data_IF_741510378754
#
_entry.id   IF_741510378754
#
_cell.length_a   1.000
_cell.length_b   1.000
_cell.length_c   1.000
_cell.angle_alpha   90.00
_cell.angle_beta   90.00
_cell.angle_gamma   90.00
#
_symmetry.space_group_name_H-M   'P 1'
#
loop_
_entity.id
_entity.type
_entity.pdbx_description
1 polymer ?
#
# COMPACT_ATOMS: atom_id res chain seq x y z
N UNK A 1 -12.14 9.45 24.12
CA UNK A 1 -13.14 9.71 23.41
C UNK A 1 -13.18 11.20 22.69
N UNK A 2 -14.05 11.62 21.35
CA UNK A 2 -13.93 12.56 20.59
C UNK A 2 -15.39 12.52 19.89
N UNK A 3 -16.07 13.97 20.26
CA UNK A 3 -16.98 14.19 19.33
C UNK A 3 -16.97 14.63 18.27
N UNK A 4 -17.43 13.45 16.91
CA UNK A 4 -17.32 14.47 15.51
C UNK A 4 -18.15 15.94 15.55
N UNK A 5 -19.02 15.89 15.85
CA UNK A 5 -20.16 17.33 15.69
C UNK A 5 -20.35 17.67 17.16
N UNK A 6 -19.77 18.41 18.18
CA UNK A 6 -19.60 18.62 19.32
C UNK A 6 -20.98 20.18 18.97
N UNK A 7 -21.27 20.40 18.18
CA UNK A 7 -22.67 21.69 18.15
C UNK A 7 -23.75 21.32 18.40
N UNK A 8 -23.95 19.80 18.21
CA UNK A 8 -24.93 18.77 18.55
C UNK A 8 -25.59 18.94 20.14
N UNK A 9 -24.61 18.59 21.24
CA UNK A 9 -25.06 19.01 22.47
C UNK A 9 -25.36 20.18 23.12
N UNK A 10 -25.53 21.31 22.20
CA UNK A 10 -26.36 22.90 22.24
C UNK A 10 -27.74 22.56 22.50
N UNK A 11 -28.26 21.06 21.59
CA UNK A 11 -29.67 20.93 22.18
C UNK A 11 -29.67 20.67 23.44
N UNK A 12 -29.08 20.16 24.15
CA UNK A 12 -29.45 19.87 25.81
C UNK A 12 -29.69 21.73 26.41
N UNK A 13 -29.47 22.46 25.99
CA UNK A 13 -29.99 23.83 26.39
C UNK A 13 -31.39 23.97 26.15
N UNK A 14 -31.95 23.20 25.67
CA UNK A 14 -33.62 23.35 25.44
C UNK A 14 -34.14 22.55 26.82
N UNK A 15 -33.06 21.88 28.00
CA UNK A 15 -33.88 21.50 28.60
C UNK A 15 -34.69 22.27 29.92
N UNK A 16 -34.10 23.34 29.90
CA UNK A 16 -34.74 24.41 30.81
C UNK A 16 -36.12 24.56 30.56
N UNK A 17 -36.19 25.06 29.13
CA UNK A 17 -37.62 25.31 28.54
C UNK A 17 -38.34 24.50 28.39
N UNK A 18 -37.94 22.82 28.43
CA UNK A 18 -38.73 22.07 28.53
C UNK A 18 -39.51 21.69 30.25
N UNK A 19 -38.38 21.88 31.02
CA UNK A 19 -38.42 21.96 32.25
C UNK A 19 -39.79 23.28 32.72
N UNK A 20 -39.59 24.13 32.28
CA UNK A 20 -40.76 25.29 32.10
C UNK A 20 -41.86 24.93 31.92
N UNK A 21 -41.87 24.76 30.57
CA UNK A 21 -43.24 24.14 29.51
C UNK A 21 -43.96 22.72 30.50
N UNK A 22 -43.36 21.81 30.85
CA UNK A 22 -43.91 20.87 31.51
C UNK A 22 -44.81 21.09 33.11
N UNK A 23 -43.64 21.79 33.79
CA UNK A 23 -43.69 22.53 35.46
C UNK A 23 -44.61 23.68 35.24
N UNK A 24 -44.67 24.78 34.63
CA UNK A 24 -44.88 25.94 35.21
C UNK A 24 -46.17 26.73 34.33
N UNK A 25 -46.24 25.74 32.85
CA UNK A 25 -47.27 26.33 31.66
C UNK A 25 -48.15 25.74 31.84
N UNK A 26 -47.87 24.10 31.88
CA UNK A 26 -48.70 23.52 32.23
C UNK A 26 -49.74 23.52 33.22
N UNK A 27 -49.55 24.34 34.37
CA UNK A 27 -50.18 24.31 35.55
C UNK A 27 -51.45 25.45 35.62
N UNK A 28 -50.75 26.51 34.80
CA UNK A 28 -52.18 27.52 34.44
C UNK A 28 -52.74 27.09 33.44
N UNK A 29 -53.43 26.05 32.49
CA UNK A 29 -54.02 25.65 31.25
C UNK A 29 -54.84 24.68 31.95
N UNK A 30 -55.52 24.34 32.87
CA UNK A 30 -56.30 23.41 33.48
C UNK A 30 -57.42 24.39 34.41
N UNK A 31 -58.26 24.67 33.47
CA UNK A 31 -59.64 24.48 34.04
C UNK A 31 -60.18 23.52 35.79
N UNK A 32 -59.81 24.63 36.67
CA UNK A 32 -60.23 24.11 38.16
C UNK A 32 -62.11 24.04 38.42
N UNK A 33 -62.42 23.01 37.96
CA UNK A 33 -63.83 22.63 38.30
C UNK A 33 -64.07 23.01 40.28
N UNK A 34 -64.58 23.37 40.50
CA UNK A 34 -64.70 23.60 42.22
C UNK A 34 -66.14 22.55 42.37
N UNK A 35 -65.58 20.79 43.10
CA UNK A 35 -66.57 20.81 43.16
C UNK A 35 -66.97 20.17 44.73
N UNK A 36 -68.41 20.63 45.30
CA UNK A 36 -68.44 20.88 47.25
C UNK A 36 -68.02 19.66 47.81
N UNK A 37 -68.71 18.98 46.79
CA UNK A 37 -68.28 17.25 47.75
C UNK A 37 -67.52 16.00 47.30
N UNK A 38 -66.32 15.99 47.47
CA UNK A 38 -65.29 15.01 46.84
C UNK A 38 -66.19 13.66 47.62
N UNK A 39 -66.70 13.26 48.38
CA UNK A 39 -66.90 12.64 49.34
C UNK A 39 -67.80 11.29 48.35
N UNK A 40 -68.39 11.85 47.30
CA UNK A 40 -69.09 11.32 46.63
C UNK A 40 -68.59 10.20 45.51
N UNK A 41 -67.17 10.66 45.30
CA UNK A 41 -66.44 9.49 44.38
C UNK A 41 -65.61 8.63 44.82
N UNK A 42 -65.66 8.02 46.17
CA UNK A 42 -65.65 6.74 46.80
C UNK A 42 -64.04 6.26 46.94
N UNK A 43 -63.24 7.75 47.28
CA UNK A 43 -61.77 6.73 47.29
C UNK A 43 -61.20 6.43 45.98
N UNK A 44 -61.63 6.79 44.55
CA UNK A 44 -61.36 6.50 43.47
C UNK A 44 -60.19 7.58 42.90
N UNK A 45 -60.42 8.65 43.50
CA UNK A 45 -59.58 9.95 42.96
C UNK A 45 -57.88 9.68 43.51
N UNK A 46 -57.33 8.92 43.00
CA UNK A 46 -55.91 8.77 43.28
C UNK A 46 -55.08 10.11 42.23
N UNK A 47 -54.97 10.68 42.68
CA UNK A 47 -54.43 12.10 41.72
C UNK A 47 -53.18 11.29 41.41
N UNK A 48 -52.62 10.59 40.14
CA UNK A 48 -51.56 9.94 39.97
C UNK A 48 -50.32 11.44 40.11
N UNK A 49 -49.89 12.18 41.49
CA UNK A 49 -49.15 13.37 41.21
C UNK A 49 -47.77 12.71 40.39
N UNK A 50 -47.50 11.17 39.98
CA UNK A 50 -46.14 11.21 40.01
C UNK A 50 -45.92 10.81 37.95
N UNK A 51 -46.91 11.13 37.30
CA UNK A 51 -46.90 10.50 36.08
C UNK A 51 -46.30 11.78 35.29
N UNK A 52 -46.46 13.29 35.46
CA UNK A 52 -45.79 14.36 35.35
C UNK A 52 -44.32 14.19 35.17
N UNK A 53 -43.53 13.82 36.45
CA UNK A 53 -42.40 13.33 36.66
C UNK A 53 -41.57 12.46 35.76
N UNK A 54 -42.45 10.88 35.74
CA UNK A 54 -41.93 10.17 34.77
C UNK A 54 -41.92 10.72 32.87
N UNK A 55 -43.19 11.20 32.64
CA UNK A 55 -43.16 11.76 31.36
C UNK A 55 -41.99 12.72 31.08
N UNK A 56 -41.53 13.27 31.91
CA UNK A 56 -40.43 14.23 32.31
C UNK A 56 -39.02 13.53 32.16
N UNK A 57 -39.19 13.07 32.85
CA UNK A 57 -37.36 11.88 32.87
C UNK A 57 -37.42 11.37 31.92
N UNK A 58 -38.64 10.72 30.79
CA UNK A 58 -38.67 9.97 29.89
C UNK A 58 -38.15 10.90 28.27
N UNK A 59 -38.66 12.08 28.68
CA UNK A 59 -38.43 13.22 27.19
C UNK A 59 -36.89 13.96 27.70
N UNK A 60 -36.26 13.87 28.77
CA UNK A 60 -35.02 14.07 29.22
C UNK A 60 -33.67 12.90 28.79
N UNK A 61 -34.68 11.80 29.12
CA UNK A 61 -33.76 11.02 28.30
C UNK A 61 -33.57 10.87 27.11
N UNK A 62 -34.87 10.84 26.33
CA UNK A 62 -34.92 10.89 25.26
C UNK A 62 -33.97 12.18 24.12
N UNK A 63 -34.40 12.96 24.97
CA UNK A 63 -33.28 14.38 24.11
C UNK A 63 -31.93 14.42 24.27
N UNK A 64 -31.41 13.58 25.84
CA UNK A 64 -29.69 13.56 26.23
C UNK A 64 -29.50 12.46 25.03
N UNK A 65 -30.20 11.76 25.05
CA UNK A 65 -29.54 10.14 23.81
C UNK A 65 -29.62 10.76 22.82
N UNK A 66 -31.09 10.88 22.18
CA UNK A 66 -30.19 11.99 20.80
C UNK A 66 -29.52 13.03 20.36
N UNK A 67 -29.35 13.81 21.53
CA UNK A 67 -28.61 15.16 21.14
C UNK A 67 -26.70 14.20 21.20
N UNK A 68 -26.70 13.09 21.82
CA UNK A 68 -25.25 12.42 22.19
C UNK A 68 -25.33 11.08 20.99
N UNK A 69 -26.33 10.94 20.62
CA UNK A 69 -26.32 9.99 19.12
C UNK A 69 -25.84 11.37 17.76
N UNK A 70 -26.90 12.38 18.07
CA UNK A 70 -26.09 13.39 16.95
C UNK A 70 -24.78 14.12 16.73
N UNK A 71 -24.02 14.16 17.94
CA UNK A 71 -22.69 14.45 18.41
C UNK A 71 -21.85 13.61 18.05
N UNK A 72 -22.59 12.03 17.49
CA UNK A 72 -21.71 11.04 17.10
C UNK A 72 -20.09 10.67 17.75
N UNK A 73 -20.17 10.32 19.26
CA UNK A 73 -19.20 9.61 19.80
C UNK A 73 -18.43 8.57 18.82
N UNK A 74 -16.82 8.84 19.18
CA UNK A 74 -15.92 8.42 18.27
C UNK A 74 -15.60 8.06 19.22
N UNK A 75 -15.00 6.46 19.33
CA UNK A 75 -13.41 5.74 20.49
C UNK A 75 -12.63 5.24 19.15
N UNK A 76 -11.46 6.27 19.44
CA UNK A 76 -10.25 5.67 18.73
C UNK A 76 -9.36 4.35 19.39
N UNK A 77 -9.82 3.77 18.53
CA UNK A 77 -9.51 2.19 18.42
C UNK A 77 -7.92 2.21 17.69
N UNK A 78 -6.94 2.06 18.47
CA UNK A 78 -5.66 1.72 17.96
C UNK A 78 -4.97 2.25 16.97
N UNK A 79 -3.54 2.38 16.24
CA UNK A 79 -2.84 2.55 15.12
C UNK A 79 -2.82 1.42 14.13
N UNK A 80 -3.76 1.00 13.27
CA UNK A 80 -3.21 0.15 12.00
C UNK A 80 -2.17 0.44 11.66
N UNK A 81 -0.99 0.15 11.71
CA UNK A 81 0.18 0.94 10.54
C UNK A 81 -0.01 0.12 9.65
N UNK A 82 -1.31 0.39 8.64
CA UNK A 82 -1.28 0.16 7.06
C UNK A 82 0.03 0.72 6.54
N UNK A 83 0.78 -0.17 6.85
CA UNK A 83 2.24 -0.05 5.48
C UNK A 83 1.48 -0.33 4.24
N UNK A 84 0.96 1.43 3.95
CA UNK A 84 0.52 1.39 2.43
C UNK A 84 1.58 1.85 1.61
N UNK A 85 1.84 1.74 0.87
CA UNK A 85 2.90 2.13 -0.47
C UNK A 85 3.94 0.99 -0.31
N UNK A 86 4.27 0.05 -1.09
CA UNK A 86 5.07 -0.94 -1.67
C UNK A 86 6.14 -0.01 -2.58
N UNK A 87 6.99 -0.42 -2.36
CA UNK A 87 8.05 0.00 -3.71
C UNK A 87 8.24 -0.85 -4.90
N UNK A 88 8.14 0.11 -6.36
CA UNK A 88 8.11 -0.54 -7.31
C UNK A 88 9.32 -0.91 -8.17
N UNK A 89 9.73 -1.99 -8.16
CA UNK A 89 11.30 -2.39 -8.88
C UNK A 89 10.72 -3.44 -9.98
N UNK A 90 11.75 -2.17 -11.10
CA UNK A 90 11.88 -3.12 -12.22
C UNK A 90 12.94 -3.76 -12.37
N UNK A 91 12.61 -5.07 -12.45
CA UNK A 91 14.48 -5.88 -13.26
C UNK A 91 14.57 -5.63 -14.22
N UNK A 92 15.94 -5.10 -14.69
CA UNK A 92 16.23 -5.37 -15.79
C UNK A 92 17.57 -6.74 -15.76
N UNK A 93 17.32 -7.50 -16.64
CA UNK A 93 18.06 -8.67 -16.61
C UNK A 93 18.51 -9.01 -18.40
N UNK A 94 20.15 -8.56 -17.92
CA UNK A 94 21.08 -9.18 -19.63
C UNK A 94 21.11 -10.61 -19.83
N UNK A 95 20.32 -11.14 -21.40
CA UNK A 95 20.63 -12.21 -21.73
C UNK A 95 21.42 -12.05 -22.61
N UNK A 96 22.09 -11.70 -22.89
CA UNK A 96 23.56 -11.51 -23.81
C UNK A 96 24.10 -13.22 -23.88
N UNK A 97 24.92 -13.01 -24.81
CA UNK A 97 25.73 -14.18 -25.32
C UNK A 97 26.50 -14.50 -23.87
N UNK A 98 27.50 -12.94 -23.36
CA UNK A 98 28.33 -13.03 -22.51
C UNK A 98 28.23 -13.62 -20.86
N UNK A 99 26.31 -13.81 -20.89
CA UNK A 99 25.62 -14.17 -19.51
C UNK A 99 25.30 -15.94 -19.55
N UNK A 100 26.62 -16.60 -20.17
CA UNK A 100 26.88 -17.87 -20.56
C UNK A 100 28.36 -18.34 -19.75
N UNK A 101 28.96 -17.38 -19.32
CA UNK A 101 30.33 -17.26 -18.71
C UNK A 101 30.27 -18.23 -17.36
N UNK A 102 31.37 -19.03 -17.33
CA UNK A 102 31.28 -19.86 -16.47
C UNK A 102 32.50 -19.80 -15.15
N UNK A 103 32.14 -18.31 -14.23
CA UNK A 103 32.94 -18.13 -13.67
C UNK A 103 32.12 -17.80 -12.55
N UNK A 104 30.80 -18.58 -12.33
CA UNK A 104 30.13 -18.73 -11.10
C UNK A 104 29.88 -20.43 -10.67
N UNK A 105 31.44 -20.86 -10.86
CA UNK A 105 31.17 -22.86 -11.06
C UNK A 105 30.31 -23.08 -9.78
N UNK A 106 29.33 -24.28 -9.99
CA UNK A 106 29.67 -25.26 -11.37
C UNK A 106 28.12 -24.49 -12.64
N UNK A 107 27.62 -23.70 -12.26
CA UNK A 107 27.22 -22.78 -13.04
C UNK A 107 27.49 -22.09 -13.84
N UNK A 108 26.39 -20.96 -15.15
CA UNK A 108 27.23 -20.08 -15.58
C UNK A 108 26.41 -18.83 -14.88
N UNK A 109 26.62 -17.35 -15.52
CA UNK A 109 26.20 -16.40 -15.03
C UNK A 109 25.18 -16.08 -14.65
N UNK A 110 23.88 -16.58 -16.02
CA UNK A 110 22.42 -16.11 -16.11
C UNK A 110 21.78 -17.11 -15.16
N UNK A 111 22.14 -18.44 -15.38
CA UNK A 111 21.31 -19.62 -14.21
C UNK A 111 21.67 -18.54 -12.41
N UNK A 112 22.28 -18.40 -12.26
CA UNK A 112 23.24 -18.16 -10.74
C UNK A 112 22.73 -16.69 -10.88
N UNK A 113 22.13 -15.61 -12.01
CA UNK A 113 21.16 -14.31 -11.54
C UNK A 113 20.00 -14.64 -11.86
N UNK A 114 19.20 -15.61 -12.61
CA UNK A 114 18.16 -16.23 -12.20
C UNK A 114 17.30 -16.65 -10.76
N UNK A 115 18.22 -17.13 -10.52
CA UNK A 115 18.41 -17.96 -9.23
C UNK A 115 18.00 -16.58 -7.63
N UNK A 116 19.12 -16.09 -7.42
CA UNK A 116 19.53 -15.03 -7.16
C UNK A 116 18.06 -13.94 -7.04
N UNK A 117 17.85 -13.90 -8.66
CA UNK A 117 16.71 -12.98 -8.57
C UNK A 117 15.13 -13.21 -8.25
N UNK A 118 15.03 -14.51 -8.28
CA UNK A 118 13.98 -15.37 -7.72
C UNK A 118 13.68 -15.26 -6.49
N UNK A 119 14.70 -15.43 -5.55
CA UNK A 119 14.80 -15.74 -4.01
C UNK A 119 14.92 -14.23 -3.65
N UNK A 120 15.52 -13.52 -4.52
CA UNK A 120 14.84 -12.03 -3.87
C UNK A 120 13.39 -11.35 -4.62
N UNK A 121 12.27 -11.78 -5.47
CA UNK A 121 11.07 -11.63 -5.25
C UNK A 121 10.86 -12.34 -4.31
N UNK A 122 11.36 -13.53 -3.41
CA UNK A 122 10.12 -14.25 -2.76
C UNK A 122 10.94 -13.18 -1.21
N UNK A 123 11.49 -12.16 -1.39
CA UNK A 123 11.59 -11.52 -0.26
C UNK A 123 10.83 -10.25 -0.16
N UNK A 124 10.19 -9.91 -0.91
CA UNK A 124 9.39 -8.30 -1.29
C UNK A 124 8.23 -8.82 -1.34
N UNK A 125 7.19 -8.61 -0.32
CA UNK A 125 5.76 -9.43 0.27
C UNK A 125 4.80 -8.12 -0.50
N UNK A 126 5.53 -7.07 -0.43
CA UNK A 126 3.95 -5.76 -0.43
C UNK A 126 4.41 -5.08 -1.62
N UNK A 127 5.65 -5.36 -2.15
CA UNK A 127 5.88 -4.33 -3.26
C UNK A 127 5.77 -5.33 -4.82
N UNK A 128 5.49 -4.05 -5.77
CA UNK A 128 5.40 -4.78 -7.03
C UNK A 128 6.67 -4.73 -8.10
N UNK A 129 6.59 -6.03 -8.20
CA UNK A 129 7.50 -6.29 -9.34
C UNK A 129 7.86 -6.62 -10.71
N UNK A 130 8.25 -6.11 -11.50
CA UNK A 130 8.29 -6.40 -12.89
C UNK A 130 9.46 -6.97 -13.57
N UNK A 131 9.54 -7.07 -14.81
CA UNK A 131 10.75 -8.32 -15.35
C UNK A 131 11.05 -7.42 -16.75
N UNK A 132 12.10 -6.48 -17.09
CA UNK A 132 13.20 -6.55 -18.67
C UNK A 132 13.96 -7.01 -18.75
N UNK A 133 13.71 -8.19 -20.15
CA UNK A 133 14.90 -8.70 -20.55
C UNK A 133 15.44 -8.08 -21.85
N UNK A 134 16.99 -8.00 -22.19
CA UNK A 134 17.39 -7.43 -22.94
C UNK A 134 18.72 -8.43 -23.89
N UNK A 135 19.25 -8.22 -24.55
CA UNK A 135 20.31 -8.22 -25.09
C UNK A 135 20.84 -7.23 -26.32
N UNK A 136 20.44 -7.53 -27.47
CA UNK A 136 20.65 -6.53 -28.50
C UNK A 136 19.46 -5.23 -28.89
N UNK A 137 18.15 -5.91 -28.35
CA UNK A 137 16.71 -5.37 -27.91
C UNK A 137 16.51 -5.35 -26.49
N UNK A 138 15.63 -4.68 -26.08
CA UNK A 138 15.34 -5.04 -25.31
C UNK A 138 13.45 -5.11 -24.85
N UNK A 139 12.97 -6.06 -24.07
CA UNK A 139 11.11 -5.72 -23.92
C UNK A 139 11.21 -6.19 -23.07
N UNK A 140 9.89 -6.07 -22.15
CA UNK A 140 9.08 -6.93 -20.68
C UNK A 140 8.65 -7.62 -21.10
N UNK A 141 8.95 -8.74 -20.01
CA UNK A 141 8.74 -9.91 -19.76
C UNK A 141 7.61 -10.10 -19.42
N UNK A 142 7.52 -9.16 -17.89
CA UNK A 142 6.73 -9.03 -17.24
C UNK A 142 6.48 -7.59 -17.04
N UNK A 143 5.37 -7.13 -16.79
CA UNK A 143 5.05 -6.11 -15.94
C UNK A 143 4.68 -5.82 -14.71
N UNK A 144 4.73 -4.73 -13.82
CA UNK A 144 4.75 -4.27 -12.85
C UNK A 144 3.58 -5.14 -11.82
N UNK A 145 4.07 -6.17 -11.42
CA UNK A 145 2.88 -6.90 -11.09
C UNK A 145 2.98 -7.30 -9.22
N UNK A 146 1.84 -7.45 -8.24
CA UNK A 146 1.60 -7.78 -7.13
C UNK A 146 2.13 -9.63 -7.03
N UNK A 147 1.58 -10.30 -8.36
CA UNK A 147 1.82 -11.66 -8.41
C UNK A 147 2.86 -12.18 -8.97
N UNK A 148 3.78 -12.25 -7.58
CA UNK A 148 4.86 -13.06 -7.80
C UNK A 148 5.18 -14.23 -7.70
N UNK A 149 4.17 -15.08 -7.83
CA UNK A 149 4.49 -16.29 -9.30
C UNK A 149 4.60 -15.87 -10.43
N UNK A 150 3.87 -15.36 -10.95
CA UNK A 150 3.62 -15.28 -12.35
C UNK A 150 4.81 -14.49 -12.98
N UNK A 151 5.66 -13.83 -12.13
CA UNK A 151 6.63 -13.07 -12.19
C UNK A 151 7.59 -13.98 -12.43
N UNK A 152 7.65 -14.60 -11.16
CA UNK A 152 8.81 -16.10 -11.63
C UNK A 152 8.70 -17.57 -12.43
N UNK A 153 7.38 -17.54 -12.62
CA UNK A 153 7.53 -18.28 -13.92
C UNK A 153 7.68 -17.58 -15.18
N UNK A 154 7.79 -16.47 -15.39
CA UNK A 154 8.09 -15.67 -16.87
C UNK A 154 9.39 -15.67 -16.28
N UNK A 155 10.83 -15.54 -15.13
CA UNK A 155 11.51 -15.52 -15.31
C UNK A 155 12.59 -16.89 -15.14
N UNK A 156 11.63 -17.76 -15.04
CA UNK A 156 11.99 -19.18 -15.05
C UNK A 156 12.06 -19.41 -16.92
N UNK A 157 11.49 -19.32 -17.36
CA UNK A 157 11.14 -19.04 -18.86
C UNK A 157 12.43 -18.49 -19.72
N UNK A 158 13.26 -17.39 -19.31
CA UNK A 158 14.26 -16.78 -19.66
C UNK A 158 15.15 -17.51 -20.34
N UNK A 159 15.63 -17.34 -21.23
CA UNK A 159 16.58 -18.00 -22.15
C UNK A 159 17.66 -17.44 -22.85
N UNK A 160 18.83 -17.33 -22.85
CA UNK A 160 19.75 -16.73 -24.34
C UNK A 160 19.95 -17.22 -25.22
N UNK A 161 19.99 -16.07 -26.36
CA UNK A 161 19.23 -16.83 -27.35
C UNK A 161 17.52 -16.17 -27.75
N UNK A 162 16.97 -15.75 -26.82
CA UNK A 162 15.20 -14.87 -26.95
C UNK A 162 15.56 -13.78 -27.89
N UNK A 163 16.89 -13.09 -27.63
CA UNK A 163 16.91 -12.03 -28.50
C UNK A 163 18.45 -12.43 -29.34
N UNK A 164 18.26 -11.28 -30.31
CA UNK A 164 19.67 -11.25 -30.98
C UNK A 164 20.54 -10.74 -30.14
N UNK A 165 22.30 -11.20 -30.23
CA UNK A 165 23.14 -11.54 -29.29
C UNK A 165 23.30 -9.43 -29.61
N UNK A 166 24.18 -9.22 -28.36
CA UNK A 166 24.51 -7.82 -28.00
C UNK A 166 24.16 -7.55 -26.87
N UNK A 167 24.81 -6.45 -26.73
CA UNK A 167 24.28 -5.27 -25.09
C UNK A 167 23.17 -4.27 -25.08
N UNK A 168 22.35 -3.99 -25.35
CA UNK A 168 21.92 -2.26 -25.25
C UNK A 168 21.06 -1.74 -24.13
N UNK A 169 22.19 -1.38 -23.31
CA UNK A 169 21.75 -0.80 -21.37
C UNK A 169 20.99 0.58 -21.93
N UNK A 170 21.44 1.19 -22.46
CA UNK A 170 20.52 2.56 -22.75
C UNK A 170 18.99 2.15 -23.01
N UNK A 171 18.57 0.99 -24.19
CA UNK A 171 17.53 0.71 -24.61
C UNK A 171 16.90 -0.08 -23.71
N UNK A 172 17.28 -0.99 -22.73
CA UNK A 172 17.00 -1.45 -21.47
C UNK A 172 16.51 -0.51 -20.04
N UNK A 173 17.06 0.56 -20.15
CA UNK A 173 16.69 1.36 -18.81
C UNK A 173 15.63 2.18 -19.65
N UNK A 174 15.35 2.68 -20.95
CA UNK A 174 14.49 3.44 -21.60
C UNK A 174 12.97 2.72 -21.31
N UNK A 175 12.72 1.23 -21.77
CA UNK A 175 12.11 0.48 -21.00
C UNK A 175 11.66 0.72 -19.93
N UNK A 176 12.41 0.27 -19.03
CA UNK A 176 12.19 0.22 -17.53
C UNK A 176 11.64 1.15 -17.20
N UNK A 177 11.88 2.84 -17.36
CA UNK A 177 11.75 3.97 -17.31
C UNK A 177 10.04 3.97 -17.88
N UNK A 178 9.84 3.48 -19.06
CA UNK A 178 8.73 3.36 -19.48
C UNK A 178 7.58 2.74 -18.63
N UNK A 179 7.90 1.67 -17.89
CA UNK A 179 6.38 0.70 -16.79
C UNK A 179 6.23 1.47 -16.03
N UNK A 180 7.61 2.37 -15.23
CA UNK A 180 7.56 3.03 -13.62
C UNK A 180 7.11 4.01 -14.33
N UNK A 181 7.44 5.16 -14.97
CA UNK A 181 7.24 6.82 -14.93
C UNK A 181 5.68 7.28 -14.49
N UNK A 182 4.82 5.78 -14.73
CA UNK A 182 3.26 6.46 -14.32
C UNK A 182 2.60 5.52 -13.38
N UNK A 183 3.88 5.37 -12.29
CA UNK A 183 3.52 4.45 -10.96
C UNK A 183 3.23 5.25 -9.97
N UNK A 184 2.66 5.64 -9.43
CA UNK A 184 2.09 6.18 -8.04
C UNK A 184 3.10 5.88 -7.02
N UNK A 185 3.88 4.71 -6.90
CA UNK A 185 4.68 4.47 -6.00
C UNK A 185 5.90 5.66 -5.44
N UNK A 186 6.21 5.73 -4.11
CA UNK A 186 6.82 6.74 -3.57
C UNK A 186 8.03 6.46 -3.66
N UNK A 187 8.55 5.50 -4.06
CA UNK A 187 10.08 4.75 -4.86
C UNK A 187 9.80 3.89 -5.33
N UNK A 188 10.28 4.13 -6.80
CA UNK A 188 10.50 3.88 -8.07
C UNK A 188 11.93 3.32 -8.48
N UNK A 189 12.21 1.85 -8.89
CA UNK A 189 13.62 1.37 -8.49
C UNK A 189 13.66 0.65 -9.52
N UNK A 190 15.17 1.11 -10.39
CA UNK A 190 15.62 0.03 -11.11
C UNK A 190 16.42 -0.89 -10.73
N UNK A 191 16.53 -1.90 -10.91
CA UNK A 191 17.75 -3.35 -10.75
C UNK A 191 18.53 -3.72 -11.98
N UNK A 192 19.34 -3.28 -12.41
CA UNK A 192 20.26 -3.30 -14.00
C UNK A 192 21.14 -4.14 -13.86
N UNK A 193 20.97 -5.82 -14.25
CA UNK A 193 21.85 -7.07 -13.81
C UNK A 193 22.38 -7.20 -15.09
N UNK A 194 23.70 -6.74 -15.45
CA UNK A 194 24.80 -6.86 -16.75
C UNK A 194 25.99 -7.23 -16.66
N UNK A 195 26.67 -8.26 -17.61
CA UNK A 195 28.33 -8.56 -17.74
C UNK A 195 28.82 -7.75 -18.26
N UNK A 196 28.00 -6.60 -19.50
CA UNK A 196 28.60 -6.31 -20.27
C UNK A 196 29.13 -5.36 -20.66
N UNK A 197 29.72 -4.63 -21.80
CA UNK A 197 30.16 -3.28 -22.46
C UNK A 197 28.68 -3.41 -23.10
N UNK A 198 28.02 -2.10 -23.11
CA UNK A 198 27.23 -1.37 -23.84
C UNK A 198 27.80 -1.61 -25.44
N UNK A 199 27.47 -2.58 -26.19
CA UNK A 199 27.70 -2.28 -28.03
C UNK A 199 26.63 -2.31 -29.16
N UNK A 200 25.34 -2.15 -28.32
CA UNK A 200 24.30 -1.95 -29.32
C UNK A 200 23.03 -0.98 -28.51
N UNK A 201 21.93 -0.71 -29.32
CA UNK A 201 21.32 -0.12 -28.89
C UNK A 201 21.41 1.48 -29.80
N UNK A 202 20.22 2.59 -29.90
CA UNK A 202 20.38 3.88 -30.42
C UNK A 202 20.32 4.59 -28.94
N UNK A 203 19.98 3.91 -27.89
CA UNK A 203 20.13 4.99 -26.72
C UNK A 203 21.70 4.71 -26.04
N UNK A 204 22.36 5.74 -25.82
CA UNK A 204 23.42 5.69 -24.75
C UNK A 204 23.10 5.47 -23.19
N UNK A 205 23.68 4.69 -23.16
CA UNK A 205 23.56 4.27 -21.28
C UNK A 205 23.16 5.77 -20.07
N UNK A 206 24.12 6.56 -20.95
CA UNK A 206 23.71 7.90 -19.83
C UNK A 206 22.69 8.47 -20.20
N UNK A 207 22.42 8.39 -21.20
CA UNK A 207 20.53 9.44 -21.69
C UNK A 207 19.43 8.71 -21.10
N UNK A 208 19.93 7.02 -21.06
CA UNK A 208 18.63 6.20 -20.50
C UNK A 208 18.69 6.37 -19.16
N UNK A 209 19.82 6.51 -18.13
CA UNK A 209 20.08 6.78 -16.94
C UNK A 209 19.00 8.63 -16.39
N UNK A 210 19.53 9.56 -17.15
CA UNK A 210 19.00 10.89 -17.30
C UNK A 210 17.30 11.40 -17.55
N UNK A 211 16.90 9.86 -18.35
CA UNK A 211 15.16 9.60 -18.71
C UNK A 211 14.87 9.53 -17.16
N UNK A 212 15.72 7.78 -15.95
CA UNK A 212 15.54 7.69 -14.64
C UNK A 212 15.40 8.95 -13.71
N UNK A 213 16.14 9.44 -13.88
CA UNK A 213 16.46 10.58 -13.00
C UNK A 213 15.66 11.61 -13.62
N UNK A 214 15.41 12.13 -14.49
CA UNK A 214 14.03 12.96 -14.57
C UNK A 214 12.23 12.29 -14.23
N UNK A 215 12.24 11.36 -14.05
CA UNK A 215 11.32 10.47 -13.79
C UNK A 215 11.11 10.69 -12.28
N UNK A 216 12.58 10.75 -11.52
CA UNK A 216 12.36 10.14 -9.92
C UNK A 216 12.51 8.50 -9.97
N UNK A 217 13.38 8.08 -10.89
CA UNK A 217 13.39 6.69 -10.39
C UNK A 217 15.26 6.66 -10.33
N UNK A 218 15.38 5.77 -9.12
CA UNK A 218 16.47 5.39 -8.80
C UNK A 218 17.06 4.19 -9.71
N UNK A 219 18.65 4.38 -9.92
CA UNK A 219 19.19 2.92 -10.85
C UNK A 219 19.83 2.06 -9.94
N UNK A 220 19.95 1.19 -9.53
CA UNK A 220 21.33 0.11 -9.27
C UNK A 220 21.48 -0.96 -10.22
N UNK A 221 22.77 -0.42 -9.86
CA UNK A 221 23.58 -1.48 -11.45
C UNK A 221 23.95 -2.42 -10.96
N UNK A 222 24.11 -3.72 -11.04
CA UNK A 222 24.85 -4.79 -10.75
C UNK A 222 25.75 -5.31 -11.50
N UNK A 223 27.03 -5.44 -11.89
CA UNK A 223 28.07 -6.17 -12.70
C UNK A 223 28.05 -7.27 -12.04
N UNK A 224 27.75 -8.54 -13.10
CA UNK A 224 27.85 -9.94 -12.60
C UNK A 224 29.51 -10.27 -13.53
N UNK A 225 30.34 -10.92 -12.63
CA UNK A 225 31.37 -10.97 -13.28
C UNK A 225 32.84 -10.83 -12.22
N UNK A 226 33.86 -12.03 -12.49
CA UNK A 226 34.96 -11.67 -11.82
C UNK A 226 36.50 -11.25 -12.53
N UNK A 227 36.73 -10.32 -11.57
CA UNK A 227 38.30 -9.68 -12.33
C UNK A 227 39.07 -10.48 -13.49
N UNK A 228 39.31 -9.95 -14.52
CA UNK A 228 39.81 -10.44 -15.53
C UNK A 228 38.69 -11.34 -16.37
N UNK A 229 37.51 -10.95 -16.40
CA UNK A 229 36.68 -12.29 -17.23
C UNK A 229 36.52 -13.78 -16.73
N UNK A 230 35.82 -14.09 -17.54
CA UNK A 230 35.85 -15.63 -17.81
C UNK A 230 35.44 -15.93 -19.31
N UNK A 231 35.64 -17.14 -19.60
CA UNK A 231 35.50 -17.64 -20.92
C UNK A 231 34.25 -17.67 -21.40
N UNK A 232 33.50 -17.58 -22.58
CA UNK A 232 32.20 -18.07 -23.05
C UNK A 232 32.09 -18.76 -23.94
N UNK A 233 31.65 -20.00 -23.82
CA UNK A 233 31.27 -20.93 -24.30
C UNK A 233 30.20 -21.07 -24.86
N UNK A 234 30.10 -21.04 -26.64
CA UNK A 234 29.48 -20.87 -27.90
C UNK A 234 29.04 -21.93 -28.24
N UNK A 235 28.00 -22.55 -28.64
CA UNK A 235 27.48 -23.94 -29.53
C UNK A 235 28.04 -23.92 -31.18
N UNK A 236 28.61 -24.77 -30.89
CA UNK A 236 28.98 -25.01 -32.85
C UNK A 236 27.62 -25.13 -33.69
N UNK A 237 27.82 -25.65 -35.28
CA UNK A 237 26.91 -26.16 -35.54
C UNK A 237 26.26 -27.43 -35.34
N UNK A 238 27.36 -28.31 -34.85
CA UNK A 238 27.31 -29.51 -34.31
C UNK A 238 26.36 -29.95 -33.17
N UNK A 239 26.38 -28.54 -31.74
CA UNK A 239 25.59 -28.86 -30.86
C UNK A 239 26.80 -28.99 -29.67
N UNK A 240 28.41 -29.17 -30.59
CA UNK A 240 29.09 -29.13 -29.48
C UNK A 240 29.59 -27.71 -29.23
N UNK A 241 29.49 -27.57 -27.44
CA UNK A 241 30.01 -26.26 -26.86
C UNK A 241 31.59 -25.75 -27.34
N UNK A 242 32.30 -25.07 -27.41
CA UNK A 242 33.53 -24.32 -27.55
C UNK A 242 33.38 -23.07 -26.67
N UNK A 243 34.45 -22.61 -26.34
CA UNK A 243 35.16 -20.93 -26.49
C UNK A 243 35.60 -20.45 -27.34
N UNK A 244 34.72 -18.98 -27.08
CA UNK A 244 34.65 -17.76 -27.94
C UNK A 244 36.15 -17.71 -28.51
N UNK A 245 36.53 -17.52 -29.78
CA UNK A 245 38.06 -17.31 -29.98
C UNK A 245 38.18 -15.40 -30.40
N UNK A 246 39.60 -14.78 -30.28
CA UNK A 246 39.23 -14.10 -30.88
C UNK A 246 39.60 -13.86 -32.52
N UNK A 247 40.09 -12.80 -33.08
CA UNK A 247 41.00 -12.76 -34.42
C UNK A 247 42.64 -13.47 -34.26
N UNK A 248 42.78 -13.18 -33.43
CA UNK A 248 44.57 -14.23 -32.95
C UNK A 248 44.41 -15.58 -32.72
N UNK A 249 42.94 -16.19 -32.27
CA UNK A 249 43.18 -17.33 -31.76
C UNK A 249 42.83 -17.51 -30.49
N UNK A 250 43.66 -16.26 -29.77
CA UNK A 250 43.64 -16.62 -28.21
C UNK A 250 41.81 -16.51 -27.72
N UNK A 251 41.80 -17.26 -26.43
CA UNK A 251 40.24 -17.18 -25.65
C UNK A 251 39.65 -15.62 -25.47
N UNK A 252 38.45 -15.66 -26.00
CA UNK A 252 37.66 -14.53 -25.17
C UNK A 252 37.48 -14.21 -23.90
N UNK A 253 37.94 -14.00 -23.28
CA UNK A 253 37.27 -13.06 -22.23
C UNK A 253 36.06 -12.09 -21.94
N UNK A 254 35.36 -12.39 -21.15
CA UNK A 254 34.31 -11.17 -21.10
C UNK A 254 34.79 -9.77 -20.34
N UNK A 255 34.46 -8.87 -20.74
CA UNK A 255 34.78 -7.70 -20.11
C UNK A 255 33.50 -6.98 -19.16
N UNK A 256 33.91 -6.48 -18.11
CA UNK A 256 32.83 -5.71 -17.31
C UNK A 256 32.97 -4.21 -17.57
N UNK A 257 32.53 -3.40 -18.01
CA UNK A 257 32.26 -1.68 -18.35
C UNK A 257 32.06 -1.04 -16.37
N UNK A 258 32.65 -1.76 -15.80
CA UNK A 258 32.19 -0.73 -14.57
C UNK A 258 31.76 1.00 -14.41
N UNK A 259 32.89 1.41 -15.04
CA UNK A 259 32.86 2.46 -15.09
C UNK A 259 31.51 3.69 -15.57
N UNK A 260 30.42 2.96 -17.17
CA UNK A 260 29.96 3.17 -17.27
C UNK A 260 28.57 2.83 -16.57
N UNK A 261 28.78 1.56 -15.53
CA UNK A 261 27.75 1.41 -14.89
C UNK A 261 27.18 1.87 -13.25
N UNK A 262 28.95 2.04 -13.03
CA UNK A 262 29.09 3.50 -11.97
C UNK A 262 28.56 4.51 -12.07
N UNK A 263 28.77 5.36 -13.29
CA UNK A 263 27.93 6.09 -13.87
C UNK A 263 26.43 6.45 -14.32
N UNK A 264 26.26 5.69 -14.72
CA UNK A 264 24.38 5.20 -14.65
C UNK A 264 23.66 5.06 -13.16
N UNK A 265 24.61 4.48 -11.99
CA UNK A 265 24.06 4.58 -10.93
C UNK A 265 24.00 5.90 -10.29
N UNK A 266 25.41 6.29 -10.34
CA UNK A 266 25.75 7.87 -9.99
C UNK A 266 24.52 8.95 -10.14
N UNK A 267 24.43 9.29 -11.57
CA UNK A 267 23.32 10.03 -12.28
C UNK A 267 22.13 10.12 -11.87
N UNK A 268 21.65 8.72 -11.22
CA UNK A 268 20.16 8.69 -10.47
C UNK A 268 19.71 8.57 -8.86
N UNK A 269 21.48 8.66 -8.28
CA UNK A 269 21.47 8.92 -6.61
C UNK A 269 21.48 7.17 -6.17
N UNK A 270 21.53 6.32 -7.08
CA UNK A 270 21.74 4.96 -6.87
C UNK A 270 23.34 4.77 -6.19
N UNK A 271 23.36 3.22 -6.31
CA UNK A 271 24.95 2.93 -6.02
C UNK A 271 25.10 1.52 -7.28
N UNK A 272 26.64 2.20 -7.84
CA UNK A 272 26.87 0.27 -8.33
C UNK A 272 27.30 -0.86 -7.01
N UNK A 273 26.85 -1.82 -7.95
CA UNK A 273 27.28 -3.41 -6.82
C UNK A 273 28.54 -4.02 -7.92
N UNK A 274 28.88 -4.78 -8.06
CA UNK A 274 29.85 -5.99 -8.46
C UNK A 274 29.87 -7.53 -7.43
N UNK A 275 28.84 -8.33 -8.05
CA UNK A 275 28.50 -9.24 -8.03
C UNK A 275 30.00 -10.90 -7.96
N UNK A 276 30.40 -10.81 -7.58
CA UNK A 276 31.55 -11.78 -7.75
C UNK A 276 31.52 -13.31 -7.65
N UNK A 277 30.56 -13.84 -7.19
CA UNK A 277 29.71 -15.18 -6.49
C UNK A 277 28.09 -14.58 -6.19
N UNK A 278 27.39 -16.05 -6.27
CA UNK A 278 26.49 -15.96 -5.89
C UNK A 278 26.04 -15.18 -4.23
N UNK A 279 26.58 -15.44 -3.30
CA UNK A 279 26.24 -15.24 -2.14
C UNK A 279 26.38 -13.92 -1.77
N UNK A 280 27.84 -12.77 -2.71
CA UNK A 280 27.68 -11.09 -3.19
C UNK A 280 26.49 -10.68 -3.73
N UNK A 281 25.91 -11.35 -4.54
CA UNK A 281 24.51 -11.10 -5.17
C UNK A 281 23.78 -10.93 -4.34
N UNK A 282 22.94 -12.05 -3.83
CA UNK A 282 22.35 -11.86 -2.97
C UNK A 282 22.32 -11.01 -1.69
N UNK A 283 23.34 -10.79 -1.23
CA UNK A 283 23.48 -9.95 -0.24
C UNK A 283 23.49 -8.06 -0.94
N UNK A 284 23.56 -8.23 -2.04
CA UNK A 284 23.44 -6.91 -2.59
C UNK A 284 22.16 -6.55 -2.98
N UNK A 285 21.33 -7.52 -3.16
CA UNK A 285 19.58 -7.43 -3.48
C UNK A 285 19.14 -7.51 -1.67
N UNK A 286 19.65 -7.94 -0.88
CA UNK A 286 18.87 -7.24 0.23
C UNK A 286 19.37 -6.05 0.96
N UNK A 287 20.61 -5.73 0.95
CA UNK A 287 21.09 -4.14 0.49
C UNK A 287 20.47 -3.53 0.34
N UNK A 288 19.75 -3.22 -1.14
CA UNK A 288 19.09 -2.51 -2.01
C UNK A 288 17.80 -2.54 -1.13
N UNK A 289 16.94 -3.37 -1.05
CA UNK A 289 15.82 -3.53 -0.51
C UNK A 289 16.09 -2.80 0.60
N UNK A 290 17.16 -3.17 1.55
CA UNK A 290 16.69 -1.92 3.25
C UNK A 290 17.13 -0.80 3.40
N UNK A 291 17.76 -0.20 1.99
CA UNK A 291 17.79 1.09 1.80
C UNK A 291 16.89 1.84 1.54
N UNK A 292 15.72 0.98 0.20
CA UNK A 292 14.66 1.41 -0.25
C UNK A 292 13.51 1.46 1.40
N UNK A 293 13.41 0.56 1.94
CA UNK A 293 12.56 0.19 2.68
C UNK A 293 12.96 1.32 4.17
N UNK A 294 13.93 2.19 4.33
CA UNK A 294 14.17 2.96 5.29
C UNK A 294 13.38 4.29 5.03
N UNK A 295 13.69 4.24 3.67
CA UNK A 295 13.03 6.16 3.27
C UNK A 295 11.63 6.14 3.29
N UNK A 296 10.73 5.04 3.52
CA UNK A 296 9.18 5.13 3.92
C UNK A 296 8.80 6.09 5.38
N UNK A 297 7.97 7.10 5.41
CA UNK A 297 7.25 7.85 6.11
C UNK A 297 6.13 7.14 6.28
N UNK A 298 5.53 6.56 7.82
CA UNK A 298 4.62 5.54 8.36
C UNK A 298 3.11 6.21 8.63
N UNK A 299 2.53 6.18 7.60
CA UNK A 299 1.43 6.71 7.42
C UNK A 299 0.06 6.05 8.71
N UNK A 300 0.20 6.64 9.56
CA UNK A 300 -1.38 6.31 10.51
C UNK A 300 -2.10 6.35 10.22
N UNK A 301 -3.08 5.37 10.07
CA UNK A 301 -4.38 5.36 9.39
C UNK A 301 -5.34 5.74 10.73
N UNK A 302 -6.33 6.41 11.90
CA UNK A 302 -6.86 6.08 12.48
C UNK A 302 -7.80 5.59 12.56
N UNK A 303 -8.63 4.12 12.56
CA UNK A 303 -9.63 3.53 12.98
C UNK A 303 -10.36 4.30 13.86
N UNK A 304 -11.35 4.87 13.50
CA UNK A 304 -12.72 5.60 14.51
C UNK A 304 -14.07 4.40 14.23
N UNK A 305 -14.20 3.82 15.58
CA UNK A 305 -15.53 3.42 15.80
C UNK A 305 -16.50 4.44 16.37
N UNK A 306 -17.87 4.20 15.24
CA UNK A 306 -18.82 5.03 15.72
C UNK A 306 -19.92 4.23 16.53
N UNK A 307 -20.33 5.19 17.64
CA UNK A 307 -20.99 4.78 19.00
C UNK A 307 -22.53 5.45 18.38
N UNK A 308 -22.37 6.22 17.59
CA UNK A 308 -24.20 6.75 17.48
C UNK A 308 -24.65 5.78 17.38
N UNK A 309 -24.75 4.70 16.42
CA UNK A 309 -25.48 3.27 15.71
C UNK A 309 -25.69 2.80 17.32
N UNK A 310 -24.90 2.76 18.17
CA UNK A 310 -25.60 2.27 19.59
C UNK A 310 -26.84 2.88 20.68
N UNK A 311 -26.55 4.17 20.70
CA UNK A 311 -27.04 5.30 21.22
C UNK A 311 -28.52 5.64 20.76
N UNK A 312 -28.29 5.96 19.65
CA UNK A 312 -29.48 5.94 18.88
C UNK A 312 -30.65 5.01 18.85
N UNK A 313 -31.08 3.93 18.90
CA UNK A 313 -32.38 3.24 19.51
C UNK A 313 -32.81 2.94 20.37
N UNK A 314 -31.67 3.69 21.71
CA UNK A 314 -32.51 4.01 23.04
C UNK A 314 -32.83 5.22 23.32
N UNK A 315 -32.84 6.36 22.35
CA UNK A 315 -33.05 7.38 22.11
C UNK A 315 -34.75 7.37 21.45
N UNK A 316 -34.66 6.46 20.49
CA UNK A 316 -36.09 6.11 19.83
C UNK A 316 -36.93 5.41 20.56
N UNK A 317 -36.75 4.50 21.65
CA UNK A 317 -37.26 3.72 22.33
C UNK A 317 -37.91 4.50 23.34
N UNK A 318 -37.22 5.31 23.83
CA UNK A 318 -37.67 5.92 24.90
C UNK A 318 -39.02 7.00 24.69
N UNK A 319 -38.77 7.75 23.39
CA UNK A 319 -39.85 8.28 22.79
C UNK A 319 -41.08 7.30 22.44
N UNK A 320 -40.65 5.98 22.16
CA UNK A 320 -42.18 5.13 21.57
C UNK A 320 -42.49 4.90 23.26
N UNK A 321 -41.77 4.79 23.77
CA UNK A 321 -42.45 4.39 25.55
C UNK A 321 -43.13 5.83 25.98
N UNK A 322 -42.81 6.88 25.51
CA UNK A 322 -43.62 8.13 26.27
C UNK A 322 -44.66 8.10 25.51
N UNK A 323 -44.89 8.10 24.09
CA UNK A 323 -45.83 8.05 22.87
C UNK A 323 -47.53 6.85 23.66
N UNK A 324 -46.45 5.09 23.89
CA UNK A 324 -46.92 4.19 24.56
C UNK A 324 -48.26 4.88 26.18
N UNK A 325 -47.23 5.10 26.44
CA UNK A 325 -47.63 5.40 28.09
C UNK A 325 -48.61 6.19 28.23
N UNK A 326 -48.68 7.62 27.05
CA UNK A 326 -49.59 8.43 26.71
C UNK A 326 -51.05 8.22 26.23
N UNK A 327 -50.96 7.38 25.50
CA UNK A 327 -52.10 6.33 24.82
C UNK A 327 -53.10 5.39 25.52
N UNK A 328 -52.17 4.58 26.72
CA UNK A 328 -52.55 3.68 27.31
C UNK A 328 -53.18 4.11 28.57
N UNK A 329 -51.68 4.14 29.54
CA UNK A 329 -51.62 4.28 31.08
C UNK A 329 -52.22 5.74 31.41
N UNK A 330 -51.91 6.74 30.81
CA UNK A 330 -52.04 8.07 31.28
C UNK A 330 -53.20 8.90 29.96
N UNK A 331 -53.88 8.11 29.64
CA UNK A 331 -54.57 8.95 28.16
C UNK A 331 -55.90 10.06 28.98
N UNK A 332 -56.12 10.92 28.91
CA UNK A 332 -56.97 12.07 29.56
C UNK A 332 -58.06 11.61 28.51
N UNK A 333 -59.21 11.09 29.03
CA UNK A 333 -60.28 11.11 28.92
C UNK A 333 -60.99 12.43 29.19
N UNK A 334 -61.48 13.40 27.68
CA UNK A 334 -62.44 14.30 28.02
C UNK A 334 -62.83 14.56 28.83
#
# INVERSE_FOLDING_TARGET
MRFENPLFLFILAALPLLYRYTFKEASRRYAAVRYSDLKSFGGRLRVRRGYRGTLFALRVAALVLIALALARPQLEKGFETIKAEGIDIMLGLDISGSMRAEDFKPKNRIYVAKQVVSDFISLIANDRAGLVVFASRSFTRCPLTLDHGVLKTMLEDVEIGMIEDGTAIGLALANCVARLKDSDAKSKVIILLTDGVNNRGEIDPRTGASLAKAAGIRIYTVGVGKEGGAPVPVPTRDGTMVYARNRDGSIYMTELDEDTLKEIAKITDGRYYRATDEKALEEIYKKILEMEKTAFEVKHFKHRKELAKYVLPFGVLAVFMEIILLSTVWRKIP
#
